data_IF_115545622710
#
_entry.id   IF_115545622710
#
_cell.length_a   1.000
_cell.length_b   1.000
_cell.length_c   1.000
_cell.angle_alpha   90.00
_cell.angle_beta   90.00
_cell.angle_gamma   90.00
#
_symmetry.space_group_name_H-M   'P 1'
#
loop_
_entity.id
_entity.type
_entity.pdbx_description
1 polymer ?
#
# COMPACT_ATOMS: atom_id res chain seq x y z
N UNK A 1 70.52 -15.14 39.51
CA UNK A 1 69.71 -14.15 39.32
C UNK A 1 69.09 -13.56 37.80
N UNK A 2 69.77 -13.76 36.60
CA UNK A 2 69.60 -13.95 35.39
C UNK A 2 67.99 -14.72 35.06
N UNK A 3 68.20 -16.09 35.59
CA UNK A 3 67.06 -17.10 35.74
C UNK A 3 65.70 -16.83 35.67
N UNK A 4 65.61 -16.10 37.39
CA UNK A 4 64.66 -15.50 37.95
C UNK A 4 64.37 -14.53 37.18
N UNK A 5 64.79 -13.33 36.87
CA UNK A 5 64.76 -11.56 36.26
C UNK A 5 63.79 -12.37 34.72
N UNK A 6 64.17 -13.11 34.10
CA UNK A 6 64.05 -13.89 32.76
C UNK A 6 62.44 -14.69 32.61
N UNK A 7 62.41 -15.29 34.13
CA UNK A 7 60.85 -15.89 34.30
C UNK A 7 59.33 -15.09 34.34
N UNK A 8 60.40 -14.14 35.37
CA UNK A 8 59.18 -13.00 35.75
C UNK A 8 58.80 -12.35 34.70
N UNK A 9 59.62 -11.50 33.70
CA UNK A 9 59.40 -11.41 32.37
C UNK A 9 58.45 -12.19 31.53
N UNK A 10 58.66 -13.40 31.27
CA UNK A 10 57.86 -14.04 30.41
C UNK A 10 56.48 -14.40 31.09
N UNK A 11 56.18 -14.47 32.81
CA UNK A 11 55.28 -14.80 33.06
C UNK A 11 54.13 -13.15 33.18
N UNK A 12 55.22 -11.94 32.98
CA UNK A 12 54.30 -10.69 32.52
C UNK A 12 53.85 -10.29 31.00
N UNK A 13 54.76 -11.07 30.12
CA UNK A 13 54.08 -10.85 28.68
C UNK A 13 52.91 -11.67 28.68
N UNK A 14 53.24 -13.23 28.83
CA UNK A 14 52.11 -14.17 28.96
C UNK A 14 50.66 -13.41 29.31
N UNK A 15 50.69 -12.71 30.97
CA UNK A 15 49.70 -12.14 30.84
C UNK A 15 49.23 -11.40 30.52
N UNK A 16 49.58 -10.44 30.10
CA UNK A 16 49.38 -9.42 29.75
C UNK A 16 48.81 -9.77 28.05
N UNK A 17 49.54 -10.51 27.08
CA UNK A 17 48.63 -11.43 26.31
C UNK A 17 47.06 -11.85 26.55
N UNK A 18 46.51 -12.60 27.62
CA UNK A 18 45.86 -13.32 27.94
C UNK A 18 45.18 -12.08 28.26
N UNK A 19 45.25 -10.92 28.93
CA UNK A 19 44.22 -9.72 29.25
C UNK A 19 43.97 -9.25 27.91
N UNK A 20 45.06 -8.85 27.42
CA UNK A 20 44.50 -8.10 25.93
C UNK A 20 43.63 -9.21 25.01
N UNK A 21 43.76 -10.21 24.79
CA UNK A 21 43.17 -11.31 23.59
C UNK A 21 41.39 -11.32 24.35
N UNK A 22 41.45 -10.93 25.94
CA UNK A 22 40.22 -11.64 26.67
C UNK A 22 39.48 -10.34 26.49
N UNK A 23 40.33 -8.79 26.52
CA UNK A 23 39.49 -7.55 26.38
C UNK A 23 38.87 -7.54 25.26
N UNK A 24 39.77 -8.34 24.25
CA UNK A 24 39.74 -7.85 22.47
C UNK A 24 38.28 -8.63 21.82
N UNK A 25 38.54 -9.67 22.90
CA UNK A 25 37.33 -10.72 22.57
C UNK A 25 35.92 -10.74 23.46
N UNK A 26 35.79 -9.83 24.28
CA UNK A 26 34.80 -9.46 25.23
C UNK A 26 34.37 -7.87 24.50
N UNK A 27 35.63 -7.27 23.72
CA UNK A 27 34.82 -5.54 23.09
C UNK A 27 34.17 -6.55 21.71
N UNK A 28 34.67 -7.56 21.05
CA UNK A 28 34.32 -8.01 20.31
C UNK A 28 32.20 -8.86 20.07
N UNK A 29 32.46 -9.17 21.07
CA UNK A 29 30.98 -9.56 21.65
C UNK A 29 30.40 -8.67 22.17
N UNK A 30 30.32 -7.58 22.49
CA UNK A 30 29.50 -6.32 22.84
C UNK A 30 28.89 -5.79 21.44
N UNK A 31 30.03 -5.40 20.89
CA UNK A 31 29.80 -5.06 19.43
C UNK A 31 29.24 -5.72 18.39
N UNK A 32 28.93 -7.13 18.47
CA UNK A 32 28.22 -7.76 17.40
C UNK A 32 27.04 -7.61 18.57
N UNK A 33 26.72 -8.03 19.77
CA UNK A 33 25.59 -7.67 20.53
C UNK A 33 24.72 -6.49 20.33
N UNK A 34 25.60 -5.12 20.09
CA UNK A 34 25.07 -3.94 19.65
C UNK A 34 24.39 -3.37 18.50
N UNK A 35 25.29 -4.48 17.92
CA UNK A 35 24.81 -4.19 16.32
C UNK A 35 23.45 -4.80 15.98
N UNK A 36 23.74 -6.24 16.54
CA UNK A 36 22.53 -7.34 15.80
C UNK A 36 21.19 -6.66 16.80
N UNK A 37 21.73 -5.85 18.13
CA UNK A 37 20.18 -5.11 18.93
C UNK A 37 20.05 -3.78 17.84
N UNK A 38 20.94 -2.97 16.97
CA UNK A 38 20.09 -1.72 16.71
C UNK A 38 19.55 -2.50 15.32
N UNK A 39 20.01 -3.51 14.98
CA UNK A 39 19.52 -3.80 13.59
C UNK A 39 18.08 -4.06 13.96
N UNK A 40 18.31 -5.41 14.99
CA UNK A 40 16.40 -5.69 15.68
C UNK A 40 15.44 -4.47 15.79
N UNK A 41 16.10 -3.36 16.02
CA UNK A 41 15.48 -2.39 16.87
C UNK A 41 14.94 -1.41 15.27
N UNK A 42 15.67 -1.04 14.28
CA UNK A 42 15.28 -0.66 13.03
C UNK A 42 14.44 -1.07 12.23
N UNK A 43 14.97 -2.97 12.22
CA UNK A 43 13.63 -3.80 11.87
C UNK A 43 12.19 -3.44 12.16
N UNK A 44 12.02 -3.22 13.68
CA UNK A 44 10.96 -3.43 14.27
C UNK A 44 10.57 -1.70 14.18
N UNK A 45 11.16 -0.63 14.30
CA UNK A 45 10.61 0.46 13.82
C UNK A 45 10.16 0.63 12.24
N UNK A 46 10.47 -0.11 11.19
CA UNK A 46 10.43 -0.26 9.81
C UNK A 46 8.95 -0.80 9.70
N UNK A 47 9.09 -1.89 10.70
CA UNK A 47 7.50 -2.98 10.31
C UNK A 47 6.30 -2.17 11.19
N UNK A 48 6.43 -1.47 11.95
CA UNK A 48 5.81 -0.61 12.99
C UNK A 48 5.34 0.66 11.83
N UNK A 49 6.23 1.46 11.31
CA UNK A 49 5.87 2.24 9.98
C UNK A 49 4.76 1.60 8.90
N UNK A 50 5.74 0.47 8.62
CA UNK A 50 4.71 -0.72 7.69
C UNK A 50 3.11 -0.65 7.69
N UNK A 51 3.49 -1.37 9.01
CA UNK A 51 2.06 -1.15 9.52
C UNK A 51 0.73 0.12 10.05
N UNK A 52 1.19 0.77 10.09
CA UNK A 52 0.23 2.43 10.31
C UNK A 52 0.42 3.00 8.69
N UNK A 53 0.94 2.75 7.88
CA UNK A 53 0.62 2.48 6.48
C UNK A 53 -0.17 1.75 5.93
N UNK A 54 0.09 0.85 5.97
CA UNK A 54 -1.16 -0.07 5.96
C UNK A 54 -2.53 -0.16 6.29
N UNK A 55 -2.59 0.36 7.58
CA UNK A 55 -3.64 0.54 8.26
C UNK A 55 -4.36 2.44 8.02
N UNK A 56 -3.59 3.19 7.46
CA UNK A 56 -4.25 4.19 6.63
C UNK A 56 -4.67 3.91 5.27
N UNK A 57 -3.71 3.13 4.14
CA UNK A 57 -4.53 2.78 3.82
C UNK A 57 -5.48 2.01 3.54
N UNK A 58 -5.85 1.11 4.14
CA UNK A 58 -7.25 0.21 4.57
C UNK A 58 -8.11 1.27 5.16
N UNK A 59 -7.93 2.19 6.00
CA UNK A 59 -9.14 3.14 5.94
C UNK A 59 -9.53 3.88 4.70
N UNK A 60 -8.48 4.23 4.25
CA UNK A 60 -8.85 5.17 3.43
C UNK A 60 -9.37 4.42 1.82
N UNK A 61 -8.88 3.55 1.73
CA UNK A 61 -10.04 2.54 1.05
C UNK A 61 -11.32 1.98 1.01
N UNK A 62 -11.95 1.54 2.42
CA UNK A 62 -12.55 1.74 3.56
C UNK A 62 -13.45 2.80 2.97
N UNK A 63 -13.16 3.72 3.84
CA UNK A 63 -13.96 4.82 3.19
C UNK A 63 -14.55 5.42 1.84
N UNK A 64 -13.77 4.83 1.21
CA UNK A 64 -13.75 5.23 -0.49
C UNK A 64 -14.68 3.82 -1.18
N UNK A 65 -14.63 3.18 -0.49
CA UNK A 65 -15.87 1.75 -0.87
C UNK A 65 -16.99 2.20 -0.16
N UNK A 66 -17.12 2.71 0.76
CA UNK A 66 -18.30 3.05 1.95
C UNK A 66 -18.98 4.19 0.94
N UNK A 67 -18.45 5.23 0.37
CA UNK A 67 -19.07 6.02 -0.28
C UNK A 67 -19.67 6.22 -1.85
N UNK A 68 -18.63 4.95 -2.48
CA UNK A 68 -18.71 4.60 -3.43
C UNK A 68 -20.46 3.98 -3.50
N UNK A 69 -20.66 3.04 -2.80
CA UNK A 69 -21.84 2.15 -2.32
C UNK A 69 -22.93 2.95 -2.56
N UNK A 70 -22.92 3.81 -0.82
CA UNK A 70 -23.76 5.06 -0.87
C UNK A 70 -24.04 5.83 -2.26
N UNK A 71 -22.74 6.29 -2.86
CA UNK A 71 -23.37 7.14 -3.86
C UNK A 71 -23.78 6.20 -5.33
N UNK A 72 -24.32 4.64 -5.19
CA UNK A 72 -24.73 3.85 -6.37
C UNK A 72 -26.40 3.40 -5.79
N UNK A 73 -26.67 3.44 -4.37
CA UNK A 73 -27.94 3.12 -3.45
C UNK A 73 -28.80 4.36 -3.48
N UNK A 74 -27.86 5.60 -4.19
CA UNK A 74 -28.75 6.55 -3.75
C UNK A 74 -29.01 6.67 -5.30
N UNK A 75 -28.47 6.72 -6.68
CA UNK A 75 -28.71 6.34 -7.93
C UNK A 75 -29.81 5.75 -7.96
N UNK A 76 -29.49 4.48 -7.37
CA UNK A 76 -30.67 3.23 -7.73
C UNK A 76 -32.24 3.14 -7.03
N UNK A 77 -32.31 4.06 -5.56
CA UNK A 77 -33.20 4.78 -4.70
C UNK A 77 -33.93 6.01 -6.46
N UNK A 78 -33.52 7.02 -6.47
CA UNK A 78 -33.90 7.98 -7.68
C UNK A 78 -34.33 7.45 -8.78
N UNK A 79 -33.79 6.32 -9.46
CA UNK A 79 -34.04 5.65 -10.62
C UNK A 79 -35.44 4.82 -10.30
N UNK A 80 -35.38 4.41 -8.97
CA UNK A 80 -36.90 3.34 -8.74
C UNK A 80 -38.57 4.18 -8.06
N UNK A 81 -37.64 5.68 -7.81
CA UNK A 81 -38.68 7.06 -7.72
C UNK A 81 -39.02 7.51 -8.44
N UNK A 82 -38.67 7.19 -9.99
CA UNK A 82 -38.65 7.62 -11.39
C UNK A 82 -37.76 8.38 -11.72
N UNK A 83 -37.25 8.80 -11.21
CA UNK A 83 -36.01 9.92 -11.46
C UNK A 83 -35.00 8.99 -12.90
N UNK A 84 -33.95 10.03 -13.31
CA UNK A 84 -33.40 10.01 -14.57
C UNK A 84 -31.78 10.06 -14.30
N UNK A 85 -31.04 8.75 -14.94
CA UNK A 85 -29.46 8.77 -14.62
C UNK A 85 -28.62 8.93 -15.81
N UNK A 86 -27.59 9.85 -16.16
CA UNK A 86 -26.69 9.87 -17.26
C UNK A 86 -25.67 8.78 -16.88
N UNK A 87 -26.16 7.88 -18.06
CA UNK A 87 -24.56 7.11 -18.63
C UNK A 87 -23.97 7.59 -19.31
N UNK A 88 -22.68 7.23 -19.14
CA UNK A 88 -21.18 7.66 -20.19
C UNK A 88 -21.39 6.01 -21.38
N UNK A 89 -21.82 6.44 -22.43
CA UNK A 89 -21.21 4.93 -23.20
C UNK A 89 -20.81 5.41 -24.58
N UNK A 90 -20.40 4.01 -25.36
CA UNK A 90 -19.41 4.45 -26.17
C UNK A 90 -20.76 3.63 -27.07
N UNK A 91 -20.90 3.72 -28.34
CA UNK A 91 -21.81 2.82 -29.33
C UNK A 91 -20.73 2.83 -30.62
N UNK A 92 -19.84 1.50 -30.77
CA UNK A 92 -19.08 1.51 -32.26
C UNK A 92 -20.11 0.70 -33.36
N UNK A 93 -21.10 1.36 -33.21
CA UNK A 93 -22.38 1.18 -34.35
C UNK A 93 -21.83 1.68 -35.65
N UNK A 94 -21.47 1.33 -36.75
CA UNK A 94 -21.04 2.23 -37.91
C UNK A 94 -22.50 3.04 -37.74
N UNK A 95 -22.23 4.28 -37.55
CA UNK A 95 -23.54 5.17 -37.54
C UNK A 95 -23.53 5.62 -39.29
N UNK A 96 -24.52 5.44 -40.18
CA UNK A 96 -24.57 6.11 -41.67
C UNK A 96 -25.07 7.68 -40.81
N UNK A 97 -23.30 8.22 -40.45
CA UNK A 97 -23.79 9.68 -39.93
C UNK A 97 -23.57 10.68 -41.41
N UNK A 98 -24.33 11.50 -41.32
CA UNK A 98 -24.04 12.94 -42.02
C UNK A 98 -22.73 13.06 -41.59
N UNK A 99 -21.71 13.62 -42.48
CA UNK A 99 -20.52 14.07 -41.78
C UNK A 99 -20.90 15.32 -41.46
N UNK A 100 -20.22 15.58 -39.80
CA UNK A 100 -20.91 16.75 -39.24
C UNK A 100 -19.68 17.39 -39.97
N UNK A 101 -19.37 18.91 -39.97
CA UNK A 101 -18.92 19.91 -39.99
C UNK A 101 -17.85 20.39 -38.91
N UNK A 102 -16.29 20.23 -39.59
CA UNK A 102 -15.61 20.79 -38.43
C UNK A 102 -16.43 22.21 -37.35
N UNK A 103 -16.54 21.76 -35.85
CA UNK A 103 -16.71 22.80 -35.10
C UNK A 103 -18.21 22.76 -34.77
N UNK A 104 -19.48 21.55 -35.05
CA UNK A 104 -20.62 21.54 -34.73
C UNK A 104 -20.69 20.00 -34.45
N UNK A 105 -21.45 19.94 -32.97
CA UNK A 105 -21.64 18.51 -32.43
C UNK A 105 -23.38 18.83 -32.93
N UNK A 106 -23.43 17.56 -33.34
CA UNK A 106 -24.99 16.86 -33.98
C UNK A 106 -25.90 16.72 -32.62
N UNK A 107 -26.72 17.48 -32.97
CA UNK A 107 -28.24 17.01 -32.34
C UNK A 107 -28.71 15.87 -32.56
N UNK A 108 -27.91 14.89 -31.77
CA UNK A 108 -28.72 13.55 -32.33
C UNK A 108 -29.84 13.23 -31.11
N UNK A 109 -30.97 12.28 -31.60
CA UNK A 109 -31.94 11.54 -31.12
C UNK A 109 -31.57 11.34 -29.39
N UNK A 110 -31.69 11.29 -28.17
CA UNK A 110 -31.84 11.23 -27.29
C UNK A 110 -32.15 9.71 -27.36
N UNK A 111 -31.19 8.85 -26.48
CA UNK A 111 -31.68 7.29 -26.50
C UNK A 111 -31.68 7.49 -24.42
N UNK A 112 -32.83 6.64 -24.58
CA UNK A 112 -33.05 6.39 -23.03
C UNK A 112 -33.19 4.73 -23.08
N UNK A 113 -32.17 4.53 -21.68
CA UNK A 113 -32.65 2.91 -21.53
C UNK A 113 -33.92 2.69 -20.69
N UNK A 114 -34.44 1.47 -20.94
CA UNK A 114 -35.67 0.84 -20.55
C UNK A 114 -35.29 0.83 -18.71
N UNK A 115 -36.45 0.66 -17.96
CA UNK A 115 -35.89 0.80 -16.36
C UNK A 115 -35.29 -0.54 -15.96
N UNK A 116 -35.62 -1.48 -16.52
CA UNK A 116 -34.76 -2.75 -15.92
C UNK A 116 -33.40 -2.56 -16.99
N UNK A 117 -33.03 -1.82 -18.05
CA UNK A 117 -31.85 -1.91 -18.41
C UNK A 117 -30.99 -0.94 -17.47
N UNK A 118 -31.52 0.23 -16.78
CA UNK A 118 -31.14 0.81 -16.18
C UNK A 118 -30.46 0.46 -14.71
N UNK A 119 -31.85 0.04 -14.04
CA UNK A 119 -31.48 -0.90 -12.93
C UNK A 119 -29.97 -2.02 -13.11
N UNK A 120 -29.78 -2.82 -13.97
CA UNK A 120 -28.84 -3.63 -14.60
C UNK A 120 -27.79 -2.79 -14.69
N UNK A 121 -27.63 -1.31 -15.09
CA UNK A 121 -26.01 -0.75 -15.25
C UNK A 121 -25.73 -0.31 -13.87
N UNK A 122 -26.78 -0.22 -12.70
CA UNK A 122 -26.35 0.01 -11.13
C UNK A 122 -26.34 -1.09 -10.51
N UNK A 123 -26.50 -2.36 -10.88
CA UNK A 123 -25.94 -3.74 -10.61
C UNK A 123 -24.97 -4.23 -11.02
N UNK A 124 -24.40 -3.81 -12.26
CA UNK A 124 -22.81 -4.23 -12.49
C UNK A 124 -22.02 -2.97 -11.50
N UNK A 125 -22.34 -1.67 -11.35
CA UNK A 125 -21.56 -0.92 -11.00
C UNK A 125 -21.32 -1.55 -9.52
N UNK A 126 -22.65 -2.05 -8.55
CA UNK A 126 -22.43 -2.51 -7.40
C UNK A 126 -21.46 -3.60 -7.38
N UNK A 127 -21.61 -4.44 -8.48
CA UNK A 127 -20.39 -5.84 -8.43
C UNK A 127 -18.99 -5.14 -8.35
N UNK A 128 -18.78 -4.15 -9.66
CA UNK A 128 -17.41 -3.58 -9.82
C UNK A 128 -17.10 -2.91 -8.54
N UNK A 129 -18.03 -2.14 -7.82
CA UNK A 129 -17.49 -1.39 -6.18
C UNK A 129 -17.06 -2.33 -5.53
N UNK A 130 -17.66 -3.67 -5.19
CA UNK A 130 -17.59 -4.33 -3.77
C UNK A 130 -16.68 -5.80 -4.51
N UNK A 131 -15.67 -5.50 -5.98
CA UNK A 131 -14.83 -6.07 -6.22
C UNK A 131 -13.17 -5.17 -6.22
N UNK A 132 -13.68 -4.09 -5.89
CA UNK A 132 -12.17 -3.02 -5.30
C UNK A 132 -11.99 -3.38 -3.73
#
# INVERSE_FOLDING_TARGET
MQLSVTLLIAALAWTTEHYRDNAIQYKSQRDTASHSLTLANATITDMTKRQRDVAALDAKYTKELADAQTRNTDLQRRLAAGGRVRVKGRCTVPASTTTASPGSVGNAATVELSRDSGQNVLDIRAGIISDQ
#
